data_IF_664578747839
#
_entry.id   IF_664578747839
#
_cell.length_a   1.000
_cell.length_b   1.000
_cell.length_c   1.000
_cell.angle_alpha   90.00
_cell.angle_beta   90.00
_cell.angle_gamma   90.00
#
_symmetry.space_group_name_H-M   'P 1'
#
loop_
_entity.id
_entity.type
_entity.pdbx_description
1 polymer ?
#
# COMPACT_ATOMS: atom_id res chain seq x y z
N UNK A 1 21.02 -19.23 -19.50
CA UNK A 1 21.08 -20.24 -20.87
C UNK A 1 21.68 -19.29 -21.49
N UNK A 2 23.21 -20.43 -21.82
CA UNK A 2 23.81 -19.92 -22.83
C UNK A 2 23.81 -19.84 -24.14
N UNK A 3 24.05 -18.67 -25.14
CA UNK A 3 23.47 -18.75 -26.32
C UNK A 3 23.48 -19.97 -27.44
N UNK A 4 24.94 -20.99 -27.08
CA UNK A 4 24.94 -21.63 -27.82
C UNK A 4 23.59 -23.15 -27.75
N UNK A 5 22.75 -23.19 -26.45
CA UNK A 5 21.91 -23.69 -26.03
C UNK A 5 20.80 -23.69 -27.10
N UNK A 6 20.91 -22.17 -27.06
CA UNK A 6 19.74 -21.95 -27.84
C UNK A 6 20.14 -22.13 -29.21
N UNK A 7 20.71 -21.72 -30.14
CA UNK A 7 21.17 -22.15 -31.00
C UNK A 7 21.12 -23.26 -31.58
N UNK A 8 21.03 -24.35 -30.64
CA UNK A 8 21.11 -25.95 -30.66
C UNK A 8 19.43 -25.89 -30.76
N UNK A 9 18.54 -25.64 -29.51
CA UNK A 9 17.25 -25.38 -29.80
C UNK A 9 16.55 -25.32 -30.63
N UNK A 10 17.23 -23.83 -31.49
CA UNK A 10 16.26 -23.18 -32.72
C UNK A 10 16.66 -24.00 -33.69
N UNK A 11 17.89 -24.46 -34.51
CA UNK A 11 18.26 -25.27 -35.13
C UNK A 11 17.29 -26.56 -35.52
N UNK A 12 17.47 -27.18 -34.38
CA UNK A 12 16.37 -28.66 -34.26
C UNK A 12 14.86 -28.11 -34.59
N UNK A 13 14.20 -27.13 -34.01
CA UNK A 13 12.94 -27.18 -33.89
C UNK A 13 12.61 -26.30 -36.02
N UNK A 14 13.79 -25.80 -36.34
CA UNK A 14 13.50 -25.69 -38.21
C UNK A 14 14.44 -26.83 -38.54
N UNK A 15 14.64 -28.02 -38.20
CA UNK A 15 14.69 -29.08 -38.57
C UNK A 15 15.99 -29.01 -39.85
N UNK A 16 17.05 -27.96 -38.87
CA UNK A 16 18.51 -28.29 -39.59
C UNK A 16 19.26 -28.71 -38.84
N UNK A 17 20.30 -29.36 -39.96
CA UNK A 17 21.72 -29.91 -39.53
C UNK A 17 22.57 -28.96 -39.07
N UNK A 18 23.50 -29.35 -38.41
CA UNK A 18 24.84 -28.80 -38.27
C UNK A 18 25.36 -28.23 -39.32
N UNK A 19 25.64 -29.09 -40.15
CA UNK A 19 26.21 -28.59 -41.59
C UNK A 19 25.47 -27.61 -42.07
N UNK A 20 24.13 -27.88 -42.21
CA UNK A 20 23.18 -26.73 -43.00
C UNK A 20 23.24 -25.19 -42.59
N UNK A 21 23.01 -25.43 -41.19
CA UNK A 21 23.95 -24.02 -40.27
C UNK A 21 25.09 -23.53 -40.37
N UNK A 22 26.07 -24.36 -40.53
CA UNK A 22 27.10 -23.61 -41.17
C UNK A 22 27.22 -23.16 -42.30
N UNK A 23 26.32 -23.86 -43.01
CA UNK A 23 26.62 -23.50 -44.86
C UNK A 23 25.85 -22.14 -45.10
N UNK A 24 24.79 -22.19 -44.01
CA UNK A 24 23.97 -21.02 -44.04
C UNK A 24 24.90 -19.90 -43.41
N UNK A 25 25.50 -20.13 -42.45
CA UNK A 25 26.24 -19.15 -41.73
C UNK A 25 27.83 -18.19 -43.05
N UNK A 26 28.17 -19.52 -44.02
CA UNK A 26 29.31 -19.28 -43.98
C UNK A 26 30.56 -19.62 -43.10
N UNK A 27 30.54 -20.69 -42.13
CA UNK A 27 31.57 -21.06 -41.15
C UNK A 27 31.48 -22.67 -41.34
N UNK A 28 32.45 -23.27 -40.48
CA UNK A 28 32.73 -24.79 -40.37
C UNK A 28 31.48 -25.45 -39.30
N UNK A 29 30.99 -26.79 -39.66
CA UNK A 29 30.25 -27.14 -38.75
C UNK A 29 30.77 -27.55 -37.66
N UNK A 30 31.96 -27.24 -37.34
CA UNK A 30 33.07 -27.65 -36.23
C UNK A 30 32.61 -26.41 -35.49
N UNK A 31 32.41 -25.26 -35.95
CA UNK A 31 32.27 -24.14 -35.13
C UNK A 31 30.95 -24.15 -34.42
N UNK A 32 30.27 -24.25 -35.55
CA UNK A 32 28.43 -24.60 -35.12
C UNK A 32 28.23 -25.67 -34.22
N UNK A 33 29.30 -26.56 -33.71
CA UNK A 33 29.50 -27.60 -32.99
C UNK A 33 30.33 -27.26 -31.69
N UNK A 34 30.91 -26.27 -31.71
CA UNK A 34 31.05 -25.63 -30.98
C UNK A 34 30.64 -24.99 -30.00
N UNK A 35 29.98 -23.73 -30.52
CA UNK A 35 29.07 -22.91 -30.21
C UNK A 35 27.36 -23.39 -29.23
N UNK A 36 27.47 -24.99 -30.10
CA UNK A 36 26.07 -25.67 -28.99
C UNK A 36 26.42 -26.12 -27.93
N UNK A 37 27.65 -26.46 -27.65
CA UNK A 37 28.47 -27.07 -26.86
C UNK A 37 28.71 -26.09 -25.32
N UNK A 38 28.61 -24.88 -25.69
CA UNK A 38 29.03 -23.71 -25.43
C UNK A 38 30.30 -23.34 -25.00
N UNK A 39 31.52 -24.45 -25.85
CA UNK A 39 32.93 -24.52 -25.86
C UNK A 39 33.59 -22.86 -26.21
N UNK A 40 32.57 -22.27 -27.31
CA UNK A 40 33.09 -21.07 -28.09
C UNK A 40 31.57 -20.26 -28.44
N UNK A 41 31.86 -18.73 -28.41
CA UNK A 41 30.74 -18.42 -28.42
C UNK A 41 30.72 -17.82 -30.25
N UNK A 42 29.51 -17.47 -30.92
CA UNK A 42 29.17 -17.11 -32.01
C UNK A 42 30.19 -15.73 -32.16
N UNK A 43 31.23 -15.20 -33.36
CA UNK A 43 31.45 -13.82 -33.52
C UNK A 43 29.88 -13.06 -33.74
N UNK A 44 30.32 -11.42 -32.70
CA UNK A 44 29.15 -10.85 -32.90
C UNK A 44 28.31 -10.63 -34.23
N UNK A 45 29.12 -10.35 -35.34
CA UNK A 45 28.92 -10.58 -37.12
C UNK A 45 27.78 -11.55 -37.21
N UNK A 46 27.85 -13.00 -36.64
CA UNK A 46 26.79 -13.98 -37.27
C UNK A 46 25.81 -13.39 -36.16
N UNK A 47 25.47 -12.80 -35.10
CA UNK A 47 24.39 -12.89 -34.26
C UNK A 47 23.22 -12.33 -35.29
N UNK A 48 23.24 -10.67 -35.99
CA UNK A 48 22.19 -10.66 -36.76
C UNK A 48 21.66 -11.53 -38.22
N UNK A 49 22.80 -12.78 -38.47
CA UNK A 49 22.59 -13.64 -40.00
C UNK A 49 21.80 -14.89 -39.12
N UNK A 50 21.59 -15.48 -37.50
CA UNK A 50 21.56 -16.56 -36.97
C UNK A 50 20.03 -15.89 -36.71
N UNK A 51 19.72 -14.85 -36.11
CA UNK A 51 18.72 -13.78 -35.96
C UNK A 51 17.64 -14.26 -37.42
N UNK A 52 18.26 -14.16 -38.37
CA UNK A 52 17.68 -14.01 -39.82
C UNK A 52 17.21 -15.47 -40.13
N UNK A 53 17.90 -16.28 -39.64
CA UNK A 53 17.70 -17.71 -40.28
C UNK A 53 16.99 -18.60 -39.69
N UNK A 54 16.97 -17.84 -38.04
CA UNK A 54 16.22 -18.29 -37.09
C UNK A 54 14.40 -17.88 -37.18
N UNK A 55 14.41 -16.45 -38.10
CA UNK A 55 13.53 -15.54 -37.80
C UNK A 55 13.09 -14.74 -36.19
N UNK A 56 13.89 -14.65 -35.77
CA UNK A 56 13.83 -14.32 -34.27
C UNK A 56 14.60 -12.90 -33.96
N UNK A 57 14.10 -12.88 -33.03
CA UNK A 57 15.30 -11.00 -32.24
C UNK A 57 16.70 -11.69 -32.03
N UNK A 58 17.45 -10.85 -31.91
CA UNK A 58 18.88 -11.38 -31.08
C UNK A 58 18.49 -11.62 -29.37
N UNK A 59 17.35 -10.85 -29.01
CA UNK A 59 17.11 -11.10 -27.73
C UNK A 59 17.10 -12.41 -27.50
N UNK A 60 16.12 -13.21 -28.08
CA UNK A 60 16.01 -14.59 -28.03
C UNK A 60 16.96 -15.48 -27.74
N UNK A 61 18.05 -14.87 -28.87
CA UNK A 61 19.26 -15.58 -28.96
C UNK A 61 19.81 -15.66 -27.88
N UNK A 62 19.75 -14.61 -27.16
CA UNK A 62 20.25 -14.12 -26.09
C UNK A 62 20.00 -14.78 -24.88
N UNK A 63 18.87 -15.25 -24.82
CA UNK A 63 17.79 -15.83 -23.95
C UNK A 63 17.28 -14.56 -23.13
N UNK A 64 17.14 -13.09 -23.70
CA UNK A 64 16.50 -12.43 -22.65
C UNK A 64 15.37 -12.51 -22.27
N UNK A 65 14.79 -12.95 -23.44
CA UNK A 65 12.93 -12.98 -22.87
C UNK A 65 12.48 -13.72 -22.30
N UNK A 66 13.79 -14.92 -21.95
CA UNK A 66 13.54 -16.26 -20.88
C UNK A 66 13.97 -15.24 -19.41
N UNK A 67 14.75 -14.68 -19.46
CA UNK A 67 15.16 -13.92 -18.29
C UNK A 67 14.18 -12.93 -17.84
N UNK A 68 13.42 -12.50 -18.80
CA UNK A 68 12.81 -11.54 -18.80
C UNK A 68 11.57 -12.06 -17.86
N UNK A 69 10.74 -12.89 -18.62
CA UNK A 69 10.05 -13.78 -17.83
C UNK A 69 9.69 -14.09 -16.67
N UNK A 70 11.30 -14.83 -16.57
CA UNK A 70 11.68 -15.52 -15.00
C UNK A 70 11.53 -14.57 -14.08
N UNK A 71 12.15 -12.80 -14.67
CA UNK A 71 12.53 -11.76 -13.85
C UNK A 71 10.73 -11.79 -13.13
N UNK A 72 10.04 -11.00 -14.59
CA UNK A 72 8.33 -11.09 -14.14
C UNK A 72 7.47 -11.86 -13.17
N UNK A 73 7.87 -13.30 -13.05
CA UNK A 73 7.70 -14.50 -12.18
C UNK A 73 7.72 -13.88 -10.87
N UNK A 74 9.11 -13.61 -10.79
CA UNK A 74 9.62 -13.33 -9.62
C UNK A 74 9.48 -12.12 -8.54
N UNK A 75 8.75 -11.25 -9.62
CA UNK A 75 8.41 -9.79 -8.87
C UNK A 75 7.14 -10.12 -8.91
N UNK A 76 6.20 -10.90 -9.05
CA UNK A 76 4.76 -11.16 -9.00
C UNK A 76 5.02 -11.51 -7.55
N UNK A 77 5.35 -13.62 -7.41
CA UNK A 77 5.56 -13.76 -6.04
C UNK A 77 5.91 -12.62 -4.79
N UNK A 78 7.20 -11.82 -5.13
CA UNK A 78 7.26 -10.79 -3.98
C UNK A 78 6.50 -10.37 -3.55
N UNK A 79 5.53 -9.52 -5.37
CA UNK A 79 4.79 -8.42 -4.41
C UNK A 79 3.19 -9.18 -3.82
N UNK A 80 3.07 -10.41 -3.87
CA UNK A 80 2.58 -11.35 -3.20
C UNK A 80 2.40 -11.28 -1.79
N UNK A 81 3.88 -12.01 -1.35
CA UNK A 81 4.50 -11.69 -0.03
C UNK A 81 4.68 -10.88 0.60
N UNK A 82 5.37 -9.38 -0.37
CA UNK A 82 5.17 -8.24 0.66
C UNK A 82 3.66 -8.06 0.92
N UNK A 83 2.57 -8.32 -0.10
CA UNK A 83 1.03 -7.54 0.28
C UNK A 83 0.88 -8.53 1.42
N UNK A 84 0.95 -9.54 1.92
CA UNK A 84 0.54 -10.96 2.69
C UNK A 84 1.07 -10.32 4.02
N UNK A 85 2.45 -9.83 3.78
CA UNK A 85 3.73 -9.50 5.26
C UNK A 85 2.80 -7.97 5.85
N UNK A 86 2.31 -6.98 4.98
CA UNK A 86 1.70 -6.26 5.09
C UNK A 86 0.39 -6.14 5.89
N UNK A 87 -0.20 -6.94 5.14
CA UNK A 87 -1.79 -7.40 5.94
C UNK A 87 -1.66 -7.82 7.27
N UNK A 88 -0.91 -8.28 8.09
CA UNK A 88 -0.28 -8.98 9.45
C UNK A 88 0.54 -7.98 9.87
N UNK A 89 0.82 -6.93 9.27
CA UNK A 89 2.00 -6.16 9.91
C UNK A 89 3.18 -6.16 10.44
N UNK A 90 3.92 -7.16 9.37
CA UNK A 90 5.11 -7.27 9.66
C UNK A 90 6.51 -6.69 8.94
N UNK A 91 6.57 -5.83 9.70
CA UNK A 91 6.93 -4.53 8.73
C UNK A 91 8.64 -4.85 8.51
N UNK A 92 9.41 -5.51 9.54
CA UNK A 92 10.27 -5.61 9.78
C UNK A 92 10.65 -6.84 8.55
N UNK A 93 10.05 -7.69 8.90
CA UNK A 93 9.74 -8.78 7.45
C UNK A 93 9.76 -8.26 6.03
N UNK A 94 8.82 -7.51 5.75
CA UNK A 94 8.83 -6.72 4.89
C UNK A 94 10.09 -5.83 4.50
N UNK A 95 10.83 -5.47 5.35
CA UNK A 95 11.93 -4.82 4.86
C UNK A 95 13.27 -5.78 4.19
N UNK A 96 13.10 -6.58 5.49
CA UNK A 96 14.33 -7.69 4.53
C UNK A 96 13.82 -8.52 3.31
N UNK A 97 12.29 -8.77 3.32
CA UNK A 97 12.42 -9.39 2.04
C UNK A 97 12.65 -8.12 0.68
N UNK A 98 12.40 -7.05 0.98
CA UNK A 98 12.45 -6.11 -0.30
C UNK A 98 14.12 -5.75 -0.21
N UNK A 99 14.47 -5.86 0.67
CA UNK A 99 16.47 -5.42 0.76
C UNK A 99 17.12 -6.76 0.26
N UNK A 100 16.20 -7.76 -0.21
CA UNK A 100 16.79 -9.21 -0.42
C UNK A 100 16.76 -9.00 -2.25
N UNK A 101 15.37 -8.36 -2.49
CA UNK A 101 14.77 -8.36 -3.93
C UNK A 101 15.43 -7.51 -4.55
N UNK A 102 15.55 -6.29 -4.02
CA UNK A 102 16.89 -5.11 -4.18
C UNK A 102 17.95 -5.29 -4.42
N UNK A 103 19.11 -6.28 -3.68
CA UNK A 103 20.63 -6.95 -4.56
C UNK A 103 20.18 -7.73 -6.04
N UNK A 104 18.83 -8.72 -5.83
CA UNK A 104 18.71 -9.26 -7.19
C UNK A 104 18.44 -8.00 -8.29
N UNK A 105 17.63 -7.47 -7.97
CA UNK A 105 17.22 -6.11 -8.84
C UNK A 105 17.34 -4.93 -8.43
N UNK A 106 18.69 -3.90 -8.49
CA UNK A 106 18.56 -2.83 -7.90
C UNK A 106 18.20 -1.86 -8.00
N UNK A 107 17.73 -2.02 -9.68
CA UNK A 107 17.34 -0.59 -10.61
C UNK A 107 15.52 -1.09 -10.77
N UNK A 108 14.99 -2.03 -10.20
CA UNK A 108 13.51 -2.70 -10.44
C UNK A 108 12.86 -1.89 -9.76
N UNK A 109 11.80 -1.04 -10.79
CA UNK A 109 11.16 0.44 -10.12
C UNK A 109 10.06 -0.34 -9.40
N UNK A 110 9.31 -1.57 -9.33
CA UNK A 110 8.86 -2.37 -8.35
C UNK A 110 9.27 -2.82 -7.49
N UNK A 111 10.49 -2.90 -6.93
CA UNK A 111 11.50 -3.58 -6.04
C UNK A 111 12.02 -2.17 -5.04
N UNK A 112 11.81 -1.03 -5.75
CA UNK A 112 12.48 0.34 -5.05
C UNK A 112 11.28 0.82 -4.66
N UNK A 113 9.80 1.01 -4.92
CA UNK A 113 9.10 1.50 -4.41
C UNK A 113 8.08 0.75 -3.60
N UNK A 114 8.56 -0.85 -3.46
CA UNK A 114 7.78 -1.49 -1.83
C UNK A 114 9.01 -1.18 -1.15
N UNK A 115 10.33 -1.08 -1.26
CA UNK A 115 11.44 -1.01 -0.32
C UNK A 115 10.59 0.55 0.50
N UNK A 116 10.41 1.38 -0.40
CA UNK A 116 10.67 2.52 -0.37
C UNK A 116 9.44 2.62 1.06
N UNK A 117 7.87 2.05 0.04
CA UNK A 117 7.07 2.05 1.36
C UNK A 117 6.96 1.10 2.83
N UNK A 118 7.49 -0.03 2.51
CA UNK A 118 8.25 -0.84 3.93
C UNK A 118 9.07 0.20 4.73
N UNK A 119 10.18 0.99 4.01
CA UNK A 119 11.02 1.89 5.20
C UNK A 119 10.62 3.08 5.34
N UNK A 120 9.08 3.67 4.95
CA UNK A 120 8.47 4.94 5.75
C UNK A 120 7.43 4.71 7.07
N UNK A 121 7.57 3.28 7.43
CA UNK A 121 7.17 3.03 8.43
C UNK A 121 8.10 2.51 9.67
N UNK A 122 9.38 2.57 9.36
CA UNK A 122 10.05 2.15 10.54
C UNK A 122 11.18 3.46 10.43
N UNK A 123 11.68 3.62 11.74
CA UNK A 123 11.94 4.60 12.03
C UNK A 123 13.52 4.81 11.54
N UNK A 124 14.47 6.24 11.15
CA UNK A 124 15.84 6.12 11.00
C UNK A 124 16.24 6.40 9.38
N UNK A 125 15.20 5.67 8.49
CA UNK A 125 15.21 5.57 7.09
C UNK A 125 15.37 6.61 6.53
N UNK A 126 14.82 7.80 7.08
CA UNK A 126 14.29 9.18 6.26
C UNK A 126 15.31 9.08 5.17
N UNK A 127 16.73 8.98 5.06
CA UNK A 127 17.39 9.53 3.81
C UNK A 127 17.51 8.91 2.56
N UNK A 128 17.25 7.21 3.43
CA UNK A 128 16.86 6.03 2.29
C UNK A 128 15.44 6.09 1.58
N UNK A 129 14.68 6.73 2.06
CA UNK A 129 13.53 6.91 1.35
C UNK A 129 13.30 8.11 0.47
N UNK A 130 14.38 8.82 1.08
CA UNK A 130 14.09 10.20 -0.02
C UNK A 130 14.90 9.49 -1.47
N UNK A 131 15.91 8.60 -1.10
CA UNK A 131 16.70 8.79 -2.28
C UNK A 131 15.99 7.83 -3.25
N UNK A 132 15.21 6.50 -2.27
CA UNK A 132 14.72 5.80 -3.14
C UNK A 132 13.23 6.16 -3.84
N UNK A 133 12.78 7.45 -3.56
CA UNK A 133 11.04 8.67 -3.90
C UNK A 133 12.24 9.54 -4.82
N UNK A 134 13.31 9.77 -5.14
CA UNK A 134 13.75 10.58 -5.84
C UNK A 134 14.19 9.90 -7.15
N UNK A 135 14.60 8.31 -7.24
CA UNK A 135 14.29 7.70 -8.46
C UNK A 135 12.68 7.01 -9.00
N UNK A 136 11.80 7.40 -7.93
CA UNK A 136 10.63 7.04 -8.78
C UNK A 136 9.84 7.85 -9.11
N UNK A 137 10.05 9.80 -8.49
CA UNK A 137 8.95 10.53 -8.98
C UNK A 137 8.95 10.84 -10.37
N UNK A 138 9.54 10.59 -11.61
CA UNK A 138 9.55 10.54 -12.76
C UNK A 138 9.26 8.82 -13.49
N UNK A 139 8.56 8.08 -12.67
CA UNK A 139 8.22 6.62 -12.71
C UNK A 139 7.18 7.05 -13.51
N UNK A 140 7.01 5.98 -14.34
CA UNK A 140 6.19 5.94 -15.89
C UNK A 140 4.81 5.01 -15.21
N UNK A 141 4.83 4.29 -14.63
CA UNK A 141 3.53 3.48 -13.19
C UNK A 141 3.68 4.98 -12.40
N UNK A 142 2.42 5.11 -12.83
CA UNK A 142 1.60 6.28 -11.97
C UNK A 142 1.32 5.79 -10.69
N UNK A 143 0.85 4.78 -10.37
CA UNK A 143 0.88 3.80 -8.92
C UNK A 143 2.21 4.74 -8.06
N UNK A 144 3.52 4.45 -8.65
CA UNK A 144 4.77 3.94 -8.20
C UNK A 144 5.37 5.69 -8.10
N UNK A 145 4.92 6.33 -8.93
CA UNK A 145 5.12 8.15 -9.02
C UNK A 145 4.18 8.52 -7.79
N UNK A 146 3.10 8.20 -7.61
CA UNK A 146 2.14 9.12 -6.46
C UNK A 146 2.66 8.61 -5.67
N UNK A 147 2.96 7.12 -5.05
CA UNK A 147 3.65 7.11 -3.76
C UNK A 147 4.76 7.22 -3.26
N UNK A 148 5.36 7.89 -4.76
CA UNK A 148 6.80 7.97 -4.10
C UNK A 148 7.11 9.68 -3.51
N UNK A 149 5.81 10.68 -4.74
CA UNK A 149 6.02 11.74 -4.49
C UNK A 149 5.16 12.31 -3.12
N UNK A 150 4.30 10.82 -2.78
CA UNK A 150 3.05 10.89 -1.48
C UNK A 150 4.15 10.83 -0.05
N UNK A 151 5.14 9.51 -0.36
CA UNK A 151 6.04 9.22 0.35
C UNK A 151 7.41 10.50 1.10
N UNK A 152 7.95 11.37 -0.37
CA UNK A 152 8.91 12.39 -0.21
C UNK A 152 8.44 13.52 1.32
N UNK A 153 6.69 13.85 0.33
CA UNK A 153 6.12 14.71 1.27
C UNK A 153 6.17 14.50 2.89
N UNK A 154 5.54 13.28 2.67
CA UNK A 154 5.45 12.95 4.38
C UNK A 154 6.77 13.06 5.21
N UNK A 155 8.38 12.38 4.49
CA UNK A 155 9.22 12.24 4.71
C UNK A 155 9.62 13.58 5.38
N UNK A 156 9.27 14.74 4.24
CA UNK A 156 10.16 16.44 4.43
C UNK A 156 9.28 16.69 5.47
N UNK A 157 8.16 17.05 5.77
CA UNK A 157 7.12 16.89 6.91
C UNK A 157 7.67 16.42 8.08
N UNK A 158 7.78 15.10 8.22
CA UNK A 158 7.38 14.68 9.60
C UNK A 158 9.22 14.68 10.29
N UNK A 159 10.19 14.29 9.36
CA UNK A 159 11.05 13.23 9.84
C UNK A 159 12.64 14.88 9.86
N UNK A 160 11.88 15.24 8.72
CA UNK A 160 13.41 16.30 8.13
C UNK A 160 13.01 18.12 8.31
N UNK A 161 11.18 17.86 9.15
CA UNK A 161 10.74 19.09 9.22
C UNK A 161 10.93 20.03 8.43
N UNK A 162 11.35 19.90 7.20
CA UNK A 162 10.79 20.87 5.95
C UNK A 162 9.95 21.02 5.50
N UNK A 163 8.59 21.77 5.98
CA UNK A 163 7.64 22.01 5.61
C UNK A 163 7.47 22.97 4.09
N UNK A 164 8.37 23.40 3.33
CA UNK A 164 8.70 24.24 2.19
C UNK A 164 8.83 23.09 0.89
N UNK A 165 9.60 22.11 1.59
CA UNK A 165 10.17 20.98 0.16
C UNK A 165 8.77 20.28 0.23
N UNK A 166 8.46 19.64 1.67
CA UNK A 166 7.32 19.29 1.46
C UNK A 166 6.16 19.32 0.76
N UNK A 167 5.64 20.91 0.77
CA UNK A 167 4.34 21.18 0.24
C UNK A 167 5.04 21.38 -1.64
N UNK A 168 6.04 21.43 -2.21
CA UNK A 168 6.77 21.05 -3.51
C UNK A 168 6.28 19.65 -3.79
N UNK A 169 6.67 18.63 -3.06
CA UNK A 169 5.80 17.48 -3.85
C UNK A 169 4.56 17.29 -4.08
N UNK A 170 3.67 17.77 -2.97
CA UNK A 170 1.87 18.19 -2.64
C UNK A 170 1.73 18.78 -3.63
N UNK A 171 2.17 19.56 -4.26
CA UNK A 171 1.91 19.98 -5.22
C UNK A 171 1.96 19.39 -6.86
N UNK A 172 3.36 18.60 -7.08
CA UNK A 172 3.19 17.37 -8.39
C UNK A 172 1.83 16.48 -7.99
N UNK A 173 1.26 16.74 -7.50
CA UNK A 173 0.01 15.14 -7.66
C UNK A 173 -1.07 16.58 -7.93
N UNK A 174 -1.68 16.61 -8.87
CA UNK A 174 -3.18 17.10 -9.34
C UNK A 174 -4.14 16.11 -9.13
N UNK A 175 -5.28 16.51 -8.88
CA UNK A 175 -6.42 15.47 -8.93
C UNK A 175 -7.11 15.35 -10.12
N UNK A 176 -6.73 14.25 -10.67
CA UNK A 176 -7.44 13.97 -11.94
C UNK A 176 -8.77 13.75 -12.04
N UNK A 177 -9.55 14.49 -12.80
CA UNK A 177 -11.19 13.85 -12.44
C UNK A 177 -10.98 12.71 -12.92
N UNK A 178 -11.84 11.64 -12.24
CA UNK A 178 -12.20 10.33 -12.83
C UNK A 178 -13.14 10.34 -14.09
N UNK A 179 -12.74 10.54 -14.85
CA UNK A 179 -13.57 10.38 -16.04
C UNK A 179 -14.18 8.79 -16.09
N UNK A 180 -13.92 7.77 -15.09
CA UNK A 180 -14.56 6.21 -15.47
C UNK A 180 -16.27 7.02 -15.34
N UNK A 181 -16.66 7.65 -14.81
CA UNK A 181 -18.63 7.77 -14.11
C UNK A 181 -18.97 8.53 -15.45
N UNK A 182 -18.38 8.56 -16.84
CA UNK A 182 -18.94 9.00 -17.70
C UNK A 182 -18.66 7.78 -19.09
N UNK A 183 -18.31 6.73 -18.40
CA UNK A 183 -17.92 5.64 -19.94
C UNK A 183 -18.67 4.24 -19.18
N UNK A 184 -18.72 4.68 -17.57
CA UNK A 184 -19.20 3.06 -17.34
C UNK A 184 -20.36 3.24 -17.24
N UNK A 185 -21.21 2.10 -17.40
CA UNK A 185 -22.85 1.45 -17.25
C UNK A 185 -23.10 0.38 -16.56
N UNK A 186 -24.48 0.18 -16.16
CA UNK A 186 -25.02 -0.68 -15.71
C UNK A 186 -24.10 -1.08 -13.83
N UNK A 187 -24.09 -2.02 -13.95
CA UNK A 187 -23.75 -2.77 -12.54
C UNK A 187 -22.26 -2.01 -12.45
N UNK A 188 -21.38 -1.99 -13.08
CA UNK A 188 -19.81 -1.68 -13.12
C UNK A 188 -19.90 -0.05 -12.94
N UNK A 189 -20.97 0.87 -13.21
CA UNK A 189 -20.78 2.33 -12.75
C UNK A 189 -21.56 2.46 -11.42
N UNK A 190 -22.52 1.44 -11.07
CA UNK A 190 -22.54 1.19 -9.20
C UNK A 190 -21.52 1.27 -8.31
N UNK A 191 -20.93 -0.04 -9.20
CA UNK A 191 -19.62 -0.55 -8.31
C UNK A 191 -18.68 0.32 -7.77
N UNK A 192 -18.38 1.46 -9.12
CA UNK A 192 -17.80 2.30 -9.05
C UNK A 192 -17.94 3.33 -8.64
N UNK A 193 -19.31 3.71 -8.73
CA UNK A 193 -19.54 5.29 -7.76
C UNK A 193 -19.60 4.63 -5.94
N UNK A 194 -20.10 3.55 -5.89
CA UNK A 194 -19.83 3.42 -4.44
C UNK A 194 -18.70 3.38 -3.99
N UNK A 195 -17.71 2.21 -4.45
CA UNK A 195 -16.27 2.44 -4.22
C UNK A 195 -15.45 3.76 -4.48
N UNK A 196 -15.83 4.67 -5.00
CA UNK A 196 -15.71 6.28 -4.37
C UNK A 196 -16.22 7.10 -3.73
N UNK A 197 -17.56 6.80 -3.35
CA UNK A 197 -17.87 6.93 -2.04
C UNK A 197 -17.70 6.65 -0.83
N UNK A 198 -17.26 5.41 -0.71
CA UNK A 198 -16.71 4.80 0.21
C UNK A 198 -15.32 5.65 0.72
N UNK A 199 -14.59 5.97 -0.50
CA UNK A 199 -13.37 6.48 -0.26
C UNK A 199 -13.41 8.32 -0.08
N UNK A 200 -14.52 8.76 -0.41
CA UNK A 200 -15.04 10.04 -0.23
C UNK A 200 -15.00 10.00 1.58
N UNK A 201 -15.72 8.75 1.77
CA UNK A 201 -15.97 9.34 3.64
C UNK A 201 -14.64 8.96 4.12
N UNK A 202 -13.51 7.98 3.65
CA UNK A 202 -12.38 8.04 4.10
C UNK A 202 -11.62 9.38 4.05
N UNK A 203 -11.70 9.86 3.18
CA UNK A 203 -10.67 11.26 3.21
C UNK A 203 -11.70 12.38 3.50
N UNK A 204 -12.77 12.38 4.39
CA UNK A 204 -13.66 13.51 4.92
C UNK A 204 -13.04 13.33 6.14
N UNK A 205 -13.39 12.07 6.80
CA UNK A 205 -12.75 11.87 7.83
C UNK A 205 -11.38 12.30 8.24
N UNK A 206 -10.45 11.93 7.14
CA UNK A 206 -8.93 12.12 7.28
C UNK A 206 -8.90 13.94 7.40
N UNK A 207 -9.44 14.57 6.46
CA UNK A 207 -9.53 15.89 6.33
C UNK A 207 -10.12 15.96 8.13
N UNK A 208 -11.02 15.87 8.43
CA UNK A 208 -11.61 16.51 9.66
C UNK A 208 -10.54 16.51 10.74
N UNK A 209 -10.28 15.23 10.95
CA UNK A 209 -8.92 14.81 11.74
C UNK A 209 -7.66 15.70 11.57
N UNK A 210 -7.01 16.18 10.46
CA UNK A 210 -6.28 17.08 10.20
C UNK A 210 -6.79 18.73 10.46
N UNK A 211 -7.96 18.94 10.58
CA UNK A 211 -8.66 20.31 11.00
C UNK A 211 -8.42 20.22 11.96
N UNK A 212 -8.86 19.40 12.85
CA UNK A 212 -8.73 19.63 13.95
C UNK A 212 -7.46 19.32 14.74
N UNK A 213 -6.89 19.14 14.40
CA UNK A 213 -5.20 18.80 15.10
C UNK A 213 -4.06 20.09 14.71
N UNK A 214 -4.86 21.00 13.94
CA UNK A 214 -4.22 22.15 13.63
C UNK A 214 -4.39 23.29 14.63
N UNK A 215 -3.79 23.44 15.80
CA UNK A 215 -3.55 24.18 16.77
C UNK A 215 -4.10 25.64 16.55
N UNK A 216 -3.56 26.36 15.17
CA UNK A 216 -4.32 28.05 14.74
C UNK A 216 -5.57 28.11 14.26
N UNK A 217 -6.45 26.92 14.73
CA UNK A 217 -7.37 26.81 14.28
C UNK A 217 -8.47 27.53 15.10
N UNK A 218 -8.35 27.64 16.23
CA UNK A 218 -8.65 28.41 17.11
C UNK A 218 -9.73 27.91 18.25
N UNK A 219 -10.20 26.71 17.50
CA UNK A 219 -11.63 25.91 17.65
C UNK A 219 -11.80 25.99 19.31
N UNK A 220 -12.80 26.13 19.50
CA UNK A 220 -13.07 25.12 21.20
C UNK A 220 -13.39 23.93 21.60
N UNK A 221 -13.11 23.45 22.53
CA UNK A 221 -13.05 22.02 23.09
C UNK A 221 -14.87 21.83 22.39
N UNK A 222 -15.83 22.83 22.55
CA UNK A 222 -17.03 22.34 22.32
C UNK A 222 -17.46 22.18 20.76
N UNK A 223 -16.76 23.23 19.92
CA UNK A 223 -16.70 23.73 18.58
C UNK A 223 -15.85 22.36 18.11
N UNK A 224 -15.18 21.72 18.52
CA UNK A 224 -14.30 20.58 17.97
C UNK A 224 -14.92 19.16 18.44
N UNK A 225 -15.53 19.13 19.47
CA UNK A 225 -16.59 18.22 19.62
C UNK A 225 -17.84 17.97 18.95
N UNK A 226 -18.32 19.18 19.01
CA UNK A 226 -19.51 19.25 17.29
C UNK A 226 -19.11 18.98 16.16
N UNK A 227 -17.82 19.09 15.58
CA UNK A 227 -17.71 19.02 14.56
C UNK A 227 -17.45 17.23 14.38
N UNK A 228 -16.80 16.89 15.35
CA UNK A 228 -16.17 14.91 15.50
C UNK A 228 -17.57 14.50 15.88
N UNK A 229 -18.46 14.69 16.62
CA UNK A 229 -20.22 14.44 16.45
C UNK A 229 -20.85 14.30 15.20
N UNK A 230 -20.78 15.50 14.33
CA UNK A 230 -21.39 15.94 12.93
C UNK A 230 -21.06 14.73 11.99
N UNK A 231 -19.40 14.39 12.01
CA UNK A 231 -19.19 13.30 11.25
C UNK A 231 -19.37 12.14 11.85
N UNK A 232 -19.69 11.68 13.10
CA UNK A 232 -20.38 10.67 13.43
C UNK A 232 -21.39 10.28 13.16
N UNK A 233 -22.52 11.27 12.87
CA UNK A 233 -23.96 11.06 13.15
C UNK A 233 -24.06 10.64 11.59
N UNK A 234 -23.09 11.43 10.72
CA UNK A 234 -22.99 11.05 9.56
C UNK A 234 -23.12 9.54 8.74
N UNK A 235 -21.80 9.39 9.40
CA UNK A 235 -21.83 7.33 9.53
C UNK A 235 -22.97 6.76 9.47
N UNK A 236 -23.81 7.13 11.10
CA UNK A 236 -25.21 6.55 11.39
C UNK A 236 -26.20 6.87 10.04
N UNK A 237 -25.98 8.04 9.10
CA UNK A 237 -27.07 8.03 8.11
C UNK A 237 -26.42 6.77 7.16
N UNK A 238 -25.58 6.79 6.89
CA UNK A 238 -25.13 6.56 5.44
C UNK A 238 -25.04 4.95 5.67
N UNK A 239 -24.15 4.60 6.71
CA UNK A 239 -23.98 3.23 6.82
C UNK A 239 -26.13 2.63 7.57
N UNK A 240 -26.52 2.29 7.34
CA UNK A 240 -28.26 1.81 7.97
C UNK A 240 -28.05 0.58 8.49
N UNK A 241 -28.19 0.24 10.01
CA UNK A 241 -28.89 -0.85 10.88
C UNK A 241 -27.12 -0.71 11.36
N UNK A 242 -26.16 -0.25 11.32
CA UNK A 242 -24.79 -0.32 12.01
C UNK A 242 -23.93 -0.97 11.12
N UNK A 243 -24.01 -1.15 10.02
CA UNK A 243 -23.45 -2.49 9.11
C UNK A 243 -21.89 -1.24 9.02
N UNK A 244 -21.07 -0.75 10.09
CA UNK A 244 -20.25 -0.23 9.38
C UNK A 244 -18.76 -0.70 9.28
N UNK A 245 -18.93 -1.86 9.78
CA UNK A 245 -17.28 -3.16 9.24
C UNK A 245 -15.94 -2.13 9.85
N UNK A 246 -15.48 -1.96 8.47
CA UNK A 246 -14.14 -1.29 9.18
C UNK A 246 -14.24 -0.23 9.88
N UNK A 247 -15.44 0.98 9.37
CA UNK A 247 -15.77 2.07 9.74
C UNK A 247 -15.70 2.05 11.68
N UNK A 248 -15.74 0.96 12.33
CA UNK A 248 -15.98 0.87 13.43
C UNK A 248 -14.68 1.58 14.00
N UNK A 249 -13.64 0.73 13.47
CA UNK A 249 -12.11 1.77 13.94
C UNK A 249 -11.83 3.21 14.01
N UNK A 250 -12.83 3.89 12.87
CA UNK A 250 -12.62 5.47 12.80
C UNK A 250 -14.29 5.70 13.66
N UNK A 251 -15.25 5.02 13.94
CA UNK A 251 -16.09 5.45 15.01
C UNK A 251 -15.60 4.95 16.10
N UNK A 252 -14.69 4.61 16.50
CA UNK A 252 -14.33 4.16 18.34
C UNK A 252 -12.76 5.83 18.16
N UNK A 253 -11.96 5.58 17.17
CA UNK A 253 -11.56 7.15 17.18
C UNK A 253 -12.03 8.14 17.77
N UNK A 254 -13.37 8.63 16.93
CA UNK A 254 -13.99 9.84 16.64
C UNK A 254 -14.92 9.98 18.60
N UNK A 255 -14.75 8.41 19.17
CA UNK A 255 -15.56 8.33 20.21
C UNK A 255 -14.74 9.15 21.30
N UNK A 256 -13.44 8.78 20.79
CA UNK A 256 -12.31 8.39 22.51
C UNK A 256 -11.93 10.53 21.68
N UNK A 257 -11.83 10.90 20.72
CA UNK A 257 -11.40 12.03 20.95
C UNK A 257 -13.06 13.44 20.92
N UNK A 258 -13.76 12.94 21.07
CA UNK A 258 -15.19 13.09 21.60
C UNK A 258 -14.84 13.83 23.04
N UNK A 259 -14.53 12.53 23.60
CA UNK A 259 -14.27 12.29 24.92
C UNK A 259 -13.39 12.84 25.83
N UNK A 260 -11.84 13.37 24.65
CA UNK A 260 -11.24 14.51 25.09
C UNK A 260 -11.63 15.59 25.07
N UNK A 261 -12.26 16.14 24.54
CA UNK A 261 -13.32 17.65 23.87
C UNK A 261 -14.31 17.41 25.42
N UNK A 262 -14.85 16.68 25.66
CA UNK A 262 -15.75 16.74 26.48
C UNK A 262 -14.77 16.49 28.44
N UNK A 263 -14.26 16.13 28.41
CA UNK A 263 -13.38 16.44 29.43
C UNK A 263 -13.01 17.59 30.02
N UNK A 264 -12.35 18.74 28.62
CA UNK A 264 -11.52 19.52 28.71
C UNK A 264 -12.85 20.33 29.13
N UNK A 265 -14.03 20.75 28.79
CA UNK A 265 -15.21 20.80 28.43
C UNK A 265 -15.71 21.22 30.34
N UNK A 266 -15.53 20.28 31.10
CA UNK A 266 -15.99 19.59 32.46
C UNK A 266 -16.77 19.00 31.97
N UNK A 267 -16.94 18.33 31.12
CA UNK A 267 -18.77 17.34 30.88
C UNK A 267 -18.33 15.90 30.98
N UNK A 268 -17.70 15.15 32.32
CA UNK A 268 -17.28 14.34 32.90
C UNK A 268 -18.34 13.19 32.29
N UNK A 269 -19.59 12.99 32.45
CA UNK A 269 -20.67 12.20 31.84
C UNK A 269 -20.78 12.01 30.84
N UNK A 270 -20.28 13.16 30.15
CA UNK A 270 -20.38 12.85 28.69
C UNK A 270 -19.30 12.00 27.72
N UNK A 271 -18.26 12.37 28.45
CA UNK A 271 -16.86 12.12 28.29
C UNK A 271 -16.78 10.21 28.53
N UNK A 272 -17.34 9.85 29.93
CA UNK A 272 -17.35 8.61 30.19
C UNK A 272 -18.53 7.69 29.01
N UNK A 273 -19.74 7.89 28.57
CA UNK A 273 -21.04 7.53 27.98
C UNK A 273 -19.67 7.82 26.24
N UNK A 274 -19.12 8.49 25.73
CA UNK A 274 -18.49 8.57 24.72
C UNK A 274 -17.19 7.77 24.55
N UNK A 275 -16.93 7.04 25.69
CA UNK A 275 -15.55 5.98 25.70
C UNK A 275 -16.29 5.08 26.06
N UNK A 276 -17.32 4.56 26.89
CA UNK A 276 -18.54 3.58 26.45
C UNK A 276 -18.77 3.07 24.90
N UNK A 277 -18.87 3.64 23.81
CA UNK A 277 -18.97 3.97 22.33
C UNK A 277 -17.87 3.39 21.72
N UNK A 278 -16.90 4.01 22.44
CA UNK A 278 -15.34 3.64 21.87
C UNK A 278 -15.01 2.51 21.82
N UNK A 279 -15.30 1.62 23.19
CA UNK A 279 -14.88 0.40 23.35
C UNK A 279 -16.09 -0.48 22.71
N UNK A 280 -17.30 -0.60 22.53
CA UNK A 280 -17.91 -0.77 22.11
C UNK A 280 -17.74 -1.10 20.78
N UNK A 281 -17.38 0.04 19.45
CA UNK A 281 -16.58 0.19 18.04
C UNK A 281 -15.46 -0.91 18.06
N UNK A 282 -14.60 -0.81 18.82
CA UNK A 282 -13.52 -2.01 18.87
C UNK A 282 -13.71 -2.62 19.33
N UNK A 283 -14.69 -3.44 20.07
CA UNK A 283 -14.84 -5.23 20.57
C UNK A 283 -15.70 -5.29 18.73
N UNK A 284 -16.41 -4.79 18.46
CA UNK A 284 -16.98 -5.16 16.97
C UNK A 284 -16.21 -5.13 16.25
N UNK A 285 -14.81 -4.63 16.04
CA UNK A 285 -13.73 -4.39 14.78
C UNK A 285 -13.06 -5.69 14.72
N UNK A 286 -12.92 -6.24 15.74
CA UNK A 286 -12.01 -7.93 15.85
C UNK A 286 -12.74 -8.90 15.47
N UNK A 287 -14.36 -8.47 14.87
CA UNK A 287 -15.07 -9.81 14.24
C UNK A 287 -14.58 -10.11 12.65
N UNK A 288 -14.35 -8.99 11.79
CA UNK A 288 -14.40 -8.81 10.90
C UNK A 288 -13.05 -9.21 10.44
N UNK A 289 -13.47 -10.06 9.22
CA UNK A 289 -12.28 -10.64 8.37
C UNK A 289 -13.11 -10.37 6.58
N UNK A 290 -13.91 -10.54 6.33
CA UNK A 290 -14.59 -10.18 5.02
C UNK A 290 -15.77 -9.03 5.52
N UNK A 291 -16.15 -8.20 4.90
CA UNK A 291 -17.74 -7.17 5.31
C UNK A 291 -17.95 -7.43 3.57
N UNK A 292 -19.20 -7.81 3.48
CA UNK A 292 -20.26 -7.23 2.53
C UNK A 292 -21.30 -6.12 3.29
N UNK A 293 -21.25 -4.79 2.67
CA UNK A 293 -22.19 -4.21 3.49
C UNK A 293 -23.80 -4.19 2.87
N UNK A 294 -24.54 -4.18 3.59
CA UNK A 294 -25.82 -3.83 3.63
C UNK A 294 -26.57 -2.80 2.99
N UNK A 295 -26.12 -1.59 3.25
CA UNK A 295 -26.30 -0.34 3.09
C UNK A 295 -26.31 0.35 1.42
N UNK A 296 -27.68 0.95 1.12
CA UNK A 296 -27.55 0.80 -0.10
C UNK A 296 -26.32 1.44 -1.16
N UNK A 297 -25.66 2.70 -0.22
CA UNK A 297 -24.71 3.52 -1.16
C UNK A 297 -23.27 2.50 -1.15
N UNK A 298 -23.37 1.80 -0.26
CA UNK A 298 -22.01 0.67 -0.38
C UNK A 298 -22.60 -0.85 -0.91
N UNK A 299 -23.37 -1.49 -0.85
CA UNK A 299 -24.20 -2.84 -0.85
C UNK A 299 -23.27 -3.59 -1.76
N UNK A 300 -22.63 -3.27 -2.83
CA UNK A 300 -22.06 -3.53 -4.09
C UNK A 300 -20.91 -3.90 -3.30
N UNK A 301 -20.18 -3.78 -2.58
CA UNK A 301 -18.79 -3.33 -2.09
C UNK A 301 -18.84 -4.79 -1.47
N UNK A 302 -17.27 -5.86 -1.46
CA UNK A 302 -17.10 -6.71 -0.87
C UNK A 302 -15.42 -6.18 -0.65
N UNK A 303 -15.89 -6.04 1.04
CA UNK A 303 -14.02 -5.76 1.49
C UNK A 303 -13.86 -6.43 2.38
N UNK A 304 -12.29 -7.29 1.64
CA UNK A 304 -11.61 -8.46 2.40
C UNK A 304 -10.33 -7.28 3.39
N UNK A 305 -9.99 -7.52 4.36
CA UNK A 305 -9.42 -7.03 5.18
C UNK A 305 -7.51 -7.39 5.37
N UNK A 306 -7.44 -8.31 4.74
CA UNK A 306 -6.14 -9.15 3.88
C UNK A 306 -5.69 -8.17 2.99
N UNK A 307 -7.03 -8.00 2.09
CA UNK A 307 -6.24 -7.30 0.76
C UNK A 307 -6.42 -5.53 0.76
N UNK A 308 -7.20 -4.81 1.89
CA UNK A 308 -7.93 -3.80 1.87
C UNK A 308 -7.33 -2.68 2.76
N UNK A 309 -6.91 -3.11 4.14
CA UNK A 309 -6.39 -2.68 5.39
C UNK A 309 -4.85 -3.44 5.65
N UNK A 310 -4.23 -2.33 5.81
CA UNK A 310 -2.82 -2.48 6.45
C UNK A 310 -2.54 -1.75 7.88
N UNK A 311 -2.16 -2.91 8.38
CA UNK A 311 -1.47 -2.71 9.86
C UNK A 311 -0.20 -2.54 9.90
N UNK A 312 0.23 -1.62 10.34
CA UNK A 312 1.78 -1.11 11.01
C UNK A 312 2.39 -1.56 12.16
N UNK A 313 1.57 -1.93 13.31
CA UNK A 313 1.63 -3.38 13.98
C UNK A 313 0.85 -4.23 14.38
N UNK A 314 1.24 -5.15 15.56
CA UNK A 314 0.70 -6.55 15.30
C UNK A 314 -0.56 -6.37 17.15
N UNK A 315 -0.18 -4.77 17.35
CA UNK A 315 -1.34 -4.29 18.19
C UNK A 315 -2.71 -4.23 17.82
N UNK A 316 -3.55 -4.56 19.21
CA UNK A 316 -5.05 -4.22 18.63
C UNK A 316 -5.48 -2.98 18.43
N UNK A 317 -6.31 -2.48 17.78
CA UNK A 317 -6.49 -0.79 18.33
C UNK A 317 -7.06 -0.41 18.99
N UNK A 318 -7.88 -1.58 19.98
CA UNK A 318 -7.74 -1.34 21.34
C UNK A 318 -7.38 -1.06 22.58
N UNK A 319 -5.77 -2.32 22.53
CA UNK A 319 -4.88 -2.11 23.07
C UNK A 319 -3.79 -0.39 22.79
N UNK A 320 -4.02 -0.16 21.81
CA UNK A 320 -3.24 1.67 21.18
C UNK A 320 -3.96 2.67 22.05
N UNK A 321 -5.61 2.21 21.56
CA UNK A 321 -6.08 3.02 22.55
C UNK A 321 -5.90 3.02 24.33
N UNK A 322 -6.50 2.05 24.47
CA UNK A 322 -5.45 1.73 26.18
C UNK A 322 -4.53 2.59 26.86
N UNK A 323 -3.59 2.34 25.81
CA UNK A 323 -2.00 3.10 26.33
C UNK A 323 -2.36 4.61 25.94
N UNK A 324 -3.46 4.93 24.86
CA UNK A 324 -3.66 6.69 24.47
C UNK A 324 -4.18 6.81 25.85
N UNK A 325 -5.14 6.62 26.80
CA UNK A 325 -5.71 7.24 27.70
C UNK A 325 -4.57 7.16 28.57
N UNK A 326 -3.81 6.19 29.08
CA UNK A 326 -2.78 6.17 30.25
C UNK A 326 -1.80 7.51 29.57
N UNK A 327 -1.61 7.37 28.30
CA UNK A 327 -0.63 8.81 28.03
C UNK A 327 -1.26 10.28 28.11
N UNK A 328 -2.75 10.31 28.51
CA UNK A 328 -3.72 11.38 28.43
C UNK A 328 -3.95 11.16 29.80
N UNK A 329 -3.28 10.91 30.85
CA UNK A 329 -3.78 10.52 32.22
C UNK A 329 -4.37 12.26 33.05
N UNK A 330 -3.58 12.98 32.49
CA UNK A 330 -3.96 14.67 33.22
C UNK A 330 -5.31 14.70 32.27
N UNK A 331 -5.89 14.69 31.38
CA UNK A 331 -6.97 14.93 31.19
C UNK A 331 -8.07 14.13 31.97
N UNK A 332 -7.78 12.70 32.19
CA UNK A 332 -9.11 11.96 32.75
C UNK A 332 -9.02 11.35 34.08
N UNK A 333 -7.66 12.60 34.42
CA UNK A 333 -7.74 12.49 36.15
C UNK A 333 -9.23 12.53 36.85
N UNK A 334 -10.09 13.20 36.52
CA UNK A 334 -11.18 14.05 37.40
C UNK A 334 -11.95 12.72 37.36
N UNK A 335 -12.06 11.62 36.43
CA UNK A 335 -12.94 10.32 35.93
C UNK A 335 -11.86 8.94 36.79
N UNK A 336 -10.69 9.37 37.28
CA UNK A 336 -9.72 8.06 37.00
C UNK A 336 -10.45 7.08 38.48
N UNK A 337 -11.24 7.03 39.00
CA UNK A 337 -11.94 6.52 39.92
C UNK A 337 -13.34 6.09 39.89
N UNK A 338 -13.71 6.57 38.55
CA UNK A 338 -15.22 6.35 38.02
C UNK A 338 -15.01 4.77 38.07
N UNK A 339 -16.35 4.02 38.58
CA UNK A 339 -16.13 2.52 38.14
C UNK A 339 -16.42 2.16 36.51
N UNK A 340 -17.11 2.64 36.16
CA UNK A 340 -17.18 2.97 34.59
C UNK A 340 -15.79 3.03 33.88
N UNK A 341 -15.41 4.32 34.22
CA UNK A 341 -13.91 4.29 33.65
C UNK A 341 -13.00 3.32 33.69
N UNK A 342 -13.19 2.65 35.23
CA UNK A 342 -12.22 1.13 35.21
C UNK A 342 -12.64 0.09 34.36
N UNK A 343 -14.16 0.07 34.25
CA UNK A 343 -14.55 -1.30 33.17
C UNK A 343 -14.03 -0.42 32.07
N UNK A 344 -14.21 0.34 31.53
CA UNK A 344 -13.80 0.78 30.12
C UNK A 344 -12.51 0.08 29.99
N UNK A 345 -11.56 0.65 30.68
CA UNK A 345 -9.60 -0.18 30.50
C UNK A 345 -9.98 -1.39 30.55
N UNK A 346 -10.60 -2.20 31.65
CA UNK A 346 -10.61 -3.80 31.93
C UNK A 346 -11.05 -4.11 30.45
N UNK A 347 -12.35 -3.33 29.44
CA UNK A 347 -12.74 -3.86 28.38
C UNK A 347 -11.70 -3.89 27.37
N UNK A 348 -11.17 -2.42 27.35
CA UNK A 348 -9.77 -2.27 26.37
C UNK A 348 -8.89 -3.37 25.97
N UNK A 349 -8.82 -3.62 27.03
CA UNK A 349 -7.37 -4.51 27.99
C UNK A 349 -7.68 -6.21 27.45
N UNK A 350 -8.87 -6.34 26.89
CA UNK A 350 -9.07 -7.85 26.55
C UNK A 350 -9.51 -8.06 25.10
N UNK A 351 -9.60 -6.96 24.46
CA UNK A 351 -9.78 -7.45 22.67
C UNK A 351 -8.23 -6.66 22.50
#
# INVERSE_FOLDING_TARGET
MLIGSMIKKLRIERNMTQEQLAECLGVSTNAVSQWERDITAPDISNIPLLANIFEVSADILFGIDIAKSKKAAEIEKFIEKEKELHSLGKTDARVELCREMRKKYPNDETVLYYLMRALQITDGNADEVIELGEQLIDSKNTEYRYGAIRGLCFIYLQDKNDRQKALEYAKMVSEQEDLRVHVLEGEELVEHCQAYFYKVCDRMYLRMRSLLSCKESGYSPEARHSMQKMLYDMFYMIFENEDFGFWEDRLGRLCFFMAMESMKSGEQERAIGELEKMVYHFEKLEDFSVIKHTSPLVNRLTIDRSKNTSKHTEESTASSYLRCLENQKAVFEPIENDERFIVIKERLAKV
#
